data_IF_598682861374
#
_entry.id   IF_598682861374
#
_cell.length_a   1.000
_cell.length_b   1.000
_cell.length_c   1.000
_cell.angle_alpha   90.00
_cell.angle_beta   90.00
_cell.angle_gamma   90.00
#
_symmetry.space_group_name_H-M   'P 1'
#
loop_
_entity.id
_entity.type
_entity.pdbx_description
1 polymer ?
#
# COMPACT_ATOMS: atom_id res chain seq x y z
N UNK A 1 22.38 0.28 -19.03
CA UNK A 1 23.77 1.15 -17.91
C UNK A 1 23.16 2.45 -17.22
N UNK A 2 22.67 1.93 -16.43
CA UNK A 2 22.20 2.91 -14.97
C UNK A 2 22.28 2.70 -13.55
N UNK A 3 22.82 1.06 -13.56
CA UNK A 3 22.96 0.84 -12.04
C UNK A 3 24.01 1.18 -11.12
N UNK A 4 25.13 2.18 -11.48
CA UNK A 4 26.37 2.31 -11.62
C UNK A 4 26.46 4.10 -10.90
N UNK A 5 25.06 5.17 -11.02
CA UNK A 5 25.04 6.04 -10.86
C UNK A 5 24.61 6.21 -9.19
N UNK A 6 25.67 6.37 -8.56
CA UNK A 6 25.57 6.56 -7.23
C UNK A 6 25.05 8.16 -7.27
N UNK A 7 23.85 8.32 -7.30
CA UNK A 7 23.11 9.88 -7.37
C UNK A 7 23.23 10.07 -5.61
N UNK A 8 23.86 11.57 -4.98
CA UNK A 8 23.36 10.99 -4.28
C UNK A 8 21.33 11.52 -4.08
N UNK A 9 21.02 11.65 -2.30
CA UNK A 9 19.94 11.32 -1.86
C UNK A 9 19.31 13.07 -2.41
N UNK A 10 19.71 13.70 -2.47
CA UNK A 10 19.51 15.28 -2.89
C UNK A 10 19.36 15.02 -4.55
N UNK A 11 20.17 14.39 -5.01
CA UNK A 11 19.92 14.37 -6.58
C UNK A 11 19.25 13.28 -6.93
N UNK A 12 18.22 12.40 -6.50
CA UNK A 12 17.17 11.34 -6.53
C UNK A 12 15.86 12.25 -6.20
N UNK A 13 16.14 13.13 -4.92
CA UNK A 13 14.93 14.03 -5.09
C UNK A 13 14.76 14.89 -5.46
N UNK A 14 15.52 15.69 -6.37
CA UNK A 14 15.73 16.21 -6.81
C UNK A 14 14.91 16.14 -8.10
N UNK A 15 15.27 15.09 -8.73
CA UNK A 15 14.39 14.36 -10.09
C UNK A 15 13.23 13.89 -9.57
N UNK A 16 12.58 13.47 -8.30
CA UNK A 16 11.10 13.24 -8.66
C UNK A 16 10.22 15.05 -8.19
N UNK A 17 11.28 15.71 -7.81
CA UNK A 17 10.65 16.89 -7.79
C UNK A 17 10.35 17.77 -9.95
N UNK A 18 11.55 17.32 -10.09
CA UNK A 18 10.83 17.05 -11.53
C UNK A 18 9.68 16.06 -12.65
N UNK A 19 8.53 16.94 -12.64
CA UNK A 19 7.16 16.04 -12.88
C UNK A 19 6.44 15.80 -14.00
N UNK A 20 8.52 15.29 -15.06
CA UNK A 20 8.21 14.58 -15.88
C UNK A 20 7.68 13.44 -16.07
N UNK A 21 6.63 12.87 -15.95
CA UNK A 21 6.18 11.50 -16.19
C UNK A 21 6.92 10.85 -17.51
N UNK A 22 8.08 10.29 -16.61
CA UNK A 22 8.65 9.54 -18.22
C UNK A 22 7.49 8.39 -18.55
N UNK A 23 8.16 7.71 -19.64
CA UNK A 23 6.62 6.80 -20.03
C UNK A 23 7.10 5.60 -19.59
N UNK A 24 8.03 5.25 -18.34
CA UNK A 24 8.07 4.29 -17.45
C UNK A 24 6.98 4.47 -16.45
N UNK A 25 6.38 5.33 -15.97
CA UNK A 25 5.52 5.67 -14.98
C UNK A 25 4.19 5.54 -15.44
N UNK A 26 4.07 5.81 -17.02
CA UNK A 26 3.05 5.18 -17.39
C UNK A 26 2.27 3.97 -17.96
N UNK A 27 3.51 3.51 -18.17
CA UNK A 27 3.42 1.69 -18.39
C UNK A 27 3.50 1.24 -16.81
N UNK A 28 4.41 1.55 -16.11
CA UNK A 28 3.95 0.99 -14.81
C UNK A 28 2.58 1.26 -14.14
N UNK A 29 1.88 2.43 -14.42
CA UNK A 29 0.43 2.46 -13.97
C UNK A 29 -0.32 1.56 -14.99
N UNK A 30 -0.22 1.29 -15.92
CA UNK A 30 -1.19 0.72 -16.75
C UNK A 30 -1.04 -0.96 -16.20
N UNK A 31 0.19 -1.23 -15.99
CA UNK A 31 0.66 -2.71 -15.68
C UNK A 31 0.06 -2.83 -14.21
N UNK A 32 0.07 -1.85 -13.39
CA UNK A 32 -0.90 -2.01 -11.94
C UNK A 32 -2.07 -1.81 -12.26
N UNK A 33 -3.13 -1.30 -12.91
CA UNK A 33 -4.40 -1.16 -13.29
C UNK A 33 -5.01 -3.03 -13.93
N UNK A 34 -3.75 -3.45 -14.65
CA UNK A 34 -4.17 -4.95 -15.35
C UNK A 34 -4.07 -5.59 -14.30
N UNK A 35 -2.64 -5.53 -13.47
CA UNK A 35 -2.75 -6.12 -12.31
C UNK A 35 -4.08 -6.38 -11.28
N UNK A 36 -4.64 -5.16 -10.69
CA UNK A 36 -6.12 -5.07 -10.55
C UNK A 36 -6.85 -5.50 -11.30
N UNK A 37 -7.46 -5.46 -11.72
CA UNK A 37 -8.01 -5.98 -13.43
C UNK A 37 -8.19 -7.37 -12.82
N UNK A 38 -7.18 -8.38 -13.74
CA UNK A 38 -6.58 -9.36 -13.52
C UNK A 38 -7.21 -10.02 -12.37
N UNK A 39 -6.73 -9.34 -11.39
CA UNK A 39 -6.88 -10.17 -9.83
C UNK A 39 -7.92 -10.46 -9.37
N UNK A 40 -9.02 -9.12 -9.55
CA UNK A 40 -10.60 -8.80 -9.68
C UNK A 40 -11.00 -10.13 -10.58
N UNK A 41 -10.94 -10.34 -11.41
CA UNK A 41 -11.56 -11.33 -12.33
C UNK A 41 -10.75 -12.57 -11.77
N UNK A 42 -9.91 -13.03 -11.64
CA UNK A 42 -9.44 -14.04 -10.93
C UNK A 42 -10.25 -14.57 -9.77
N UNK A 43 -10.84 -13.42 -8.95
CA UNK A 43 -11.74 -14.00 -7.33
C UNK A 43 -12.86 -14.69 -7.72
N UNK A 44 -12.77 -15.60 -6.47
CA UNK A 44 -14.05 -16.29 -6.44
C UNK A 44 -15.59 -14.83 -6.41
N UNK A 45 -16.53 -15.59 -7.01
CA UNK A 45 -17.26 -14.50 -7.26
C UNK A 45 -18.42 -13.90 -6.11
N UNK A 46 -18.16 -14.81 -4.52
CA UNK A 46 -18.26 -14.59 -3.20
C UNK A 46 -17.26 -13.66 -2.71
N UNK A 47 -16.07 -13.78 -2.89
CA UNK A 47 -15.39 -12.98 -2.09
C UNK A 47 -14.88 -11.00 -3.08
N UNK A 48 -15.42 -11.36 -4.01
CA UNK A 48 -15.12 -10.37 -5.04
C UNK A 48 -15.61 -8.78 -4.45
N UNK A 49 -16.61 -9.16 -3.72
CA UNK A 49 -17.61 -7.89 -2.82
C UNK A 49 -16.85 -7.19 -2.18
N UNK A 50 -16.47 -8.39 -1.22
CA UNK A 50 -15.29 -8.03 -0.18
C UNK A 50 -13.90 -7.47 -0.37
N UNK A 51 -13.79 -8.21 -1.49
CA UNK A 51 -12.42 -7.53 -1.67
C UNK A 51 -12.29 -5.99 -2.79
N UNK A 52 -13.39 -5.81 -3.09
CA UNK A 52 -13.47 -4.26 -3.71
C UNK A 52 -13.65 -3.67 -2.66
N UNK A 53 -14.29 -3.95 -1.33
CA UNK A 53 -14.08 -3.15 0.05
C UNK A 53 -12.79 -3.16 0.89
N UNK A 54 -12.25 -4.11 0.78
CA UNK A 54 -11.17 -4.60 1.72
C UNK A 54 -9.73 -3.67 1.01
N UNK A 55 -9.89 -3.89 -0.68
CA UNK A 55 -8.52 -3.22 -1.59
C UNK A 55 -8.48 -1.87 -0.98
N UNK A 56 -9.11 -0.64 -1.31
CA UNK A 56 -9.09 0.83 -0.51
C UNK A 56 -9.01 0.92 0.60
N UNK A 57 -9.96 -0.05 1.52
CA UNK A 57 -9.75 0.43 2.97
C UNK A 57 -7.92 -0.24 3.26
N UNK A 58 -7.79 -0.96 3.10
CA UNK A 58 -6.47 -1.78 3.95
C UNK A 58 -5.34 -0.91 2.94
N UNK A 59 -5.41 -0.37 1.68
CA UNK A 59 -4.16 0.43 1.36
C UNK A 59 -4.53 2.06 1.47
N UNK A 60 -5.86 2.54 2.35
CA UNK A 60 -5.23 4.04 3.44
C UNK A 60 -4.77 3.55 4.61
N UNK A 61 -5.18 2.03 5.31
CA UNK A 61 -4.70 1.40 6.30
C UNK A 61 -3.14 1.89 6.21
N UNK A 62 -2.54 0.90 5.09
CA UNK A 62 -1.03 1.39 5.07
C UNK A 62 -0.36 2.22 4.77
N UNK A 63 -1.17 3.18 4.38
CA UNK A 63 -0.66 4.87 4.33
C UNK A 63 -0.33 5.65 5.52
N UNK A 64 -1.74 5.41 6.16
CA UNK A 64 -1.26 5.60 7.56
C UNK A 64 -0.46 5.14 8.52
N UNK A 65 -0.07 3.85 8.41
CA UNK A 65 0.93 3.41 9.01
C UNK A 65 2.38 3.80 8.42
N UNK A 66 2.49 3.58 6.87
CA UNK A 66 3.87 4.75 6.60
C UNK A 66 3.93 5.62 7.13
N UNK A 67 3.13 6.81 7.47
CA UNK A 67 3.10 8.09 7.76
C UNK A 67 3.50 7.74 9.05
N UNK A 68 3.00 7.01 10.07
CA UNK A 68 3.10 7.16 11.26
C UNK A 68 4.41 6.40 11.40
N UNK A 69 4.78 5.35 11.37
CA UNK A 69 6.04 4.63 11.18
C UNK A 69 7.32 5.36 10.98
N UNK A 70 7.37 5.91 9.68
CA UNK A 70 8.33 6.51 8.77
C UNK A 70 8.67 7.94 9.27
N UNK A 71 10.14 8.06 9.14
CA UNK A 71 10.19 9.86 8.61
C UNK A 71 10.09 10.22 7.16
N UNK A 72 9.78 11.41 7.61
CA UNK A 72 9.48 12.09 6.39
C UNK A 72 10.90 12.54 5.59
N UNK A 73 11.35 12.36 4.22
CA UNK A 73 12.69 13.26 3.32
C UNK A 73 12.35 14.60 3.39
N UNK A 74 11.69 15.21 3.37
CA UNK A 74 11.26 16.63 3.26
C UNK A 74 10.43 16.88 4.46
N UNK A 75 10.83 18.40 5.03
CA UNK A 75 10.19 19.14 6.18
C UNK A 75 9.04 19.85 6.03
N UNK A 76 9.09 19.98 4.30
CA UNK A 76 7.76 21.11 3.84
C UNK A 76 7.14 20.58 2.87
N UNK A 77 6.34 21.02 2.60
CA UNK A 77 5.23 20.89 1.34
C UNK A 77 4.01 19.95 1.99
N UNK A 78 3.10 19.49 1.05
CA UNK A 78 1.61 18.83 1.45
C UNK A 78 1.87 17.14 2.27
N UNK A 79 3.46 16.53 2.07
CA UNK A 79 3.42 15.47 3.12
C UNK A 79 4.10 15.79 4.42
N UNK A 80 4.72 17.04 4.60
CA UNK A 80 5.13 16.96 5.82
C UNK A 80 3.57 17.99 6.90
N UNK A 81 2.70 18.59 6.35
CA UNK A 81 1.26 19.20 6.73
C UNK A 81 0.33 17.46 6.86
N UNK A 82 0.57 16.56 6.13
CA UNK A 82 -0.24 15.56 6.46
C UNK A 82 0.45 14.64 7.53
N UNK A 83 2.00 15.01 7.78
CA UNK A 83 2.24 13.89 8.95
C UNK A 83 2.01 14.51 10.41
N UNK A 84 2.01 15.73 10.38
CA UNK A 84 1.89 17.01 11.56
C UNK A 84 0.30 16.81 11.85
N UNK A 85 -0.53 16.45 10.90
CA UNK A 85 -1.63 15.87 11.50
C UNK A 85 -1.80 14.31 11.77
N UNK A 86 -0.88 13.34 11.68
CA UNK A 86 -1.17 12.07 11.87
C UNK A 86 -0.52 12.15 13.36
N UNK A 87 -1.57 11.64 14.31
CA UNK A 87 -1.68 11.39 15.56
C UNK A 87 -1.18 9.86 15.58
N UNK A 88 -0.92 8.84 16.52
CA UNK A 88 -0.74 8.39 17.04
C UNK A 88 -2.44 7.14 17.76
N UNK A 89 -3.15 8.18 18.16
CA UNK A 89 -4.66 8.00 17.96
C UNK A 89 -5.15 7.96 16.48
N UNK A 90 -4.78 8.59 15.97
CA UNK A 90 -5.11 8.05 14.05
C UNK A 90 -4.52 6.88 13.82
N UNK A 91 -3.60 6.35 13.59
CA UNK A 91 -3.17 5.33 13.65
C UNK A 91 -3.88 3.82 14.44
N UNK A 92 -4.05 4.47 15.52
CA UNK A 92 -4.92 2.87 16.33
C UNK A 92 -6.16 3.04 16.04
N UNK A 93 -6.80 4.47 15.65
CA UNK A 93 -8.45 4.03 14.89
C UNK A 93 -8.35 3.51 13.81
N UNK A 94 -7.54 4.05 13.20
CA UNK A 94 -7.21 3.30 11.26
C UNK A 94 -7.12 1.97 11.92
N UNK A 95 -6.30 1.29 12.23
CA UNK A 95 -6.06 0.02 12.71
C UNK A 95 -7.38 -0.81 13.09
N UNK A 96 -7.88 -0.33 14.33
CA UNK A 96 -9.24 -0.77 14.91
C UNK A 96 -10.32 -0.94 14.04
N UNK A 97 -10.37 -0.07 12.86
CA UNK A 97 -11.38 0.18 12.47
C UNK A 97 -10.66 -1.10 10.90
N UNK A 98 -9.93 -1.03 10.45
CA UNK A 98 -9.09 -1.68 9.47
C UNK A 98 -9.35 -3.47 9.89
N UNK A 99 -9.31 -3.67 10.65
CA UNK A 99 -9.36 -4.75 12.05
C UNK A 99 -10.76 -5.19 12.04
N UNK A 100 -11.36 -4.69 12.51
CA UNK A 100 -13.04 -4.93 12.30
C UNK A 100 -13.51 -5.74 10.93
N UNK A 101 -13.56 -4.50 10.25
CA UNK A 101 -14.06 -4.73 8.81
C UNK A 101 -13.19 -6.05 8.08
N UNK A 102 -11.94 -6.38 8.43
CA UNK A 102 -11.50 -7.70 7.70
C UNK A 102 -12.31 -8.94 8.59
N UNK A 103 -12.33 -8.63 9.82
CA UNK A 103 -12.41 -9.30 10.83
C UNK A 103 -14.15 -9.90 9.65
N UNK A 104 -15.10 -8.94 10.07
CA UNK A 104 -16.27 -9.20 9.33
C UNK A 104 -16.18 -9.80 8.09
N UNK A 105 -15.54 -9.32 7.05
CA UNK A 105 -15.67 -10.01 5.93
C UNK A 105 -14.89 -11.34 5.64
N UNK A 106 -14.04 -11.38 6.42
CA UNK A 106 -12.94 -12.57 5.98
C UNK A 106 -12.51 -13.35 7.12
N UNK A 107 -13.33 -13.28 8.51
CA UNK A 107 -13.07 -13.66 9.85
C UNK A 107 -11.53 -13.82 10.23
N UNK A 108 -11.45 -14.91 10.91
CA UNK A 108 -9.56 -15.27 11.21
C UNK A 108 -8.89 -14.94 9.95
N UNK A 109 -9.49 -15.07 8.75
CA UNK A 109 -8.17 -15.39 7.43
C UNK A 109 -8.41 -13.65 7.29
N UNK A 110 -8.56 -12.87 7.59
CA UNK A 110 -8.91 -11.14 8.10
C UNK A 110 -7.99 -10.79 8.46
N UNK A 111 -7.75 -11.29 9.37
CA UNK A 111 -6.58 -11.10 10.83
C UNK A 111 -5.21 -12.05 9.90
N UNK A 112 -4.92 -12.62 9.59
CA UNK A 112 -4.16 -13.07 8.69
C UNK A 112 -3.97 -12.02 8.07
N UNK A 113 -4.91 -11.80 6.92
CA UNK A 113 -4.42 -11.23 5.79
C UNK A 113 -3.67 -9.58 6.36
N UNK A 114 -4.26 -8.87 7.20
CA UNK A 114 -4.00 -7.93 7.71
C UNK A 114 -2.59 -7.85 8.41
N UNK A 115 -2.33 -8.79 9.28
CA UNK A 115 -0.93 -8.99 9.69
C UNK A 115 0.23 -8.95 8.24
N UNK A 116 -0.11 -10.28 7.65
CA UNK A 116 0.64 -10.25 6.50
C UNK A 116 0.85 -8.66 5.84
N UNK A 117 0.24 -8.01 5.11
CA UNK A 117 -0.15 -7.24 4.68
C UNK A 117 1.02 -5.91 5.56
N UNK A 118 0.83 -5.88 6.94
CA UNK A 118 1.19 -4.87 7.34
C UNK A 118 2.62 -4.93 7.62
N UNK A 119 3.32 -6.51 7.42
CA UNK A 119 4.45 -7.39 7.31
C UNK A 119 4.93 -6.92 6.18
N UNK A 120 4.76 -6.96 4.91
CA UNK A 120 5.13 -6.37 3.64
C UNK A 120 5.15 -4.97 3.53
N UNK A 121 4.20 -4.15 4.10
CA UNK A 121 4.38 -2.64 3.73
C UNK A 121 5.26 -2.25 4.47
N UNK A 122 5.57 -3.02 6.03
CA UNK A 122 6.98 -2.34 6.77
C UNK A 122 8.08 -2.73 6.11
N UNK A 123 8.51 -3.81 5.31
CA UNK A 123 9.34 -4.33 4.69
C UNK A 123 9.63 -3.12 3.41
N UNK A 124 8.26 -2.74 2.99
CA UNK A 124 8.33 -2.11 1.64
C UNK A 124 9.19 0.01 2.14
N UNK A 125 8.24 0.20 3.12
CA UNK A 125 8.15 1.47 3.46
C UNK A 125 9.69 1.21 3.96
N UNK A 126 10.08 0.45 4.59
CA UNK A 126 11.35 0.79 5.42
C UNK A 126 12.97 0.61 4.56
N UNK A 127 12.65 0.06 2.87
CA UNK A 127 13.50 -0.29 1.85
C UNK A 127 13.12 1.20 1.21
N UNK A 128 12.16 1.75 0.70
CA UNK A 128 12.20 3.14 0.29
C UNK A 128 12.57 4.45 1.21
N UNK A 129 12.39 4.54 2.58
CA UNK A 129 13.00 5.33 3.72
C UNK A 129 14.27 5.20 3.34
N UNK A 130 14.88 4.04 3.23
CA UNK A 130 16.54 4.04 2.86
C UNK A 130 17.10 4.25 2.34
N UNK A 131 16.40 4.06 0.87
CA UNK A 131 16.79 4.55 -0.43
C UNK A 131 16.54 6.32 -1.09
N UNK A 132 15.74 6.87 -0.19
CA UNK A 132 14.79 8.03 -0.23
C UNK A 132 15.05 9.65 0.70
N UNK A 133 16.32 8.81 1.91
CA UNK A 133 16.45 9.47 3.11
C UNK A 133 15.16 9.70 4.20
N UNK A 134 14.00 9.33 3.30
CA UNK A 134 12.25 9.15 4.43
C UNK A 134 11.44 9.08 2.96
N UNK A 135 10.42 8.82 3.59
CA UNK A 135 9.26 9.13 2.31
C UNK A 135 8.46 9.85 2.05
N UNK A 136 8.24 10.32 0.63
CA UNK A 136 7.48 11.45 0.27
C UNK A 136 6.39 11.25 -0.44
N UNK A 137 5.59 12.11 -0.86
CA UNK A 137 4.15 12.07 -1.46
C UNK A 137 4.08 10.80 -2.38
N UNK A 138 5.19 10.66 -3.50
CA UNK A 138 5.01 10.24 -4.52
C UNK A 138 5.29 8.47 -4.03
N UNK A 139 6.08 8.54 -2.46
CA UNK A 139 6.74 7.17 -2.13
C UNK A 139 5.05 6.50 -1.62
N UNK A 140 4.38 7.74 -0.96
CA UNK A 140 2.91 7.03 -0.68
C UNK A 140 2.06 6.67 -1.58
N UNK A 141 1.72 7.11 -2.58
CA UNK A 141 0.52 7.01 -3.66
C UNK A 141 1.46 5.81 -4.13
N UNK A 142 3.04 5.42 -4.20
CA UNK A 142 3.55 4.21 -4.50
C UNK A 142 3.22 3.13 -3.93
N UNK A 143 3.28 3.20 -2.24
CA UNK A 143 2.21 2.20 -1.61
C UNK A 143 1.28 1.97 -1.34
N UNK A 144 0.56 2.97 -1.63
CA UNK A 144 -0.83 2.88 -1.92
C UNK A 144 -1.16 1.90 -3.00
N UNK A 145 -0.51 2.26 -4.04
CA UNK A 145 -1.43 1.32 -5.34
C UNK A 145 -0.55 0.21 -5.39
N UNK A 146 0.66 0.13 -4.53
CA UNK A 146 1.32 -1.34 -4.39
C UNK A 146 0.64 -2.30 -2.62
N UNK A 147 -0.01 -1.72 -2.23
CA UNK A 147 -1.25 -2.40 -1.17
C UNK A 147 -2.46 -2.43 -1.73
N UNK A 148 -3.44 -1.75 -2.35
CA UNK A 148 -4.30 -2.48 -3.13
C UNK A 148 -3.85 -3.67 -3.56
N UNK A 149 -3.09 -3.55 -4.62
CA UNK A 149 -2.58 -5.16 -5.65
C UNK A 149 -2.57 -6.23 -4.23
N UNK A 150 -1.19 -6.04 -3.60
CA UNK A 150 -0.70 -6.90 -2.49
C UNK A 150 -2.49 -7.66 -1.71
N UNK A 151 -2.96 -6.43 -1.24
CA UNK A 151 -4.15 -6.62 -0.82
C UNK A 151 -5.52 -7.74 -1.72
N UNK A 152 -5.69 -7.40 -2.82
CA UNK A 152 -6.26 -8.38 -4.01
C UNK A 152 -5.92 -9.82 -4.04
N UNK A 153 -3.96 -9.87 -4.47
CA UNK A 153 -3.63 -11.03 -4.43
C UNK A 153 -3.83 -12.30 -3.04
N UNK A 154 -3.47 -11.48 -1.94
CA UNK A 154 -4.06 -12.40 -0.72
C UNK A 154 -5.30 -12.63 -0.72
N UNK A 155 -6.06 -12.07 -0.94
CA UNK A 155 -7.57 -12.01 -0.66
C UNK A 155 -7.83 -13.43 -1.64
N UNK A 156 -6.98 -13.31 -2.62
CA UNK A 156 -7.30 -14.24 -4.34
C UNK A 156 -6.80 -15.46 -3.35
N UNK A 157 -5.75 -15.26 -2.44
CA UNK A 157 -5.04 -16.77 -2.27
C UNK A 157 -5.78 -17.54 -1.22
N UNK A 158 -6.55 -16.96 -0.46
CA UNK A 158 -7.18 -17.01 0.92
C UNK A 158 -8.50 -17.81 0.25
N UNK A 159 -9.14 -16.84 -0.88
CA UNK A 159 -9.97 -17.80 -1.08
C UNK A 159 -9.57 -19.56 -1.73
N UNK A 160 -8.42 -19.65 -2.77
CA UNK A 160 -7.96 -20.71 -3.09
C UNK A 160 -7.68 -21.51 -1.86
N UNK A 161 -7.24 -21.34 -1.02
CA UNK A 161 -7.02 -21.77 0.72
C UNK A 161 -8.61 -22.42 1.28
N UNK A 162 -9.37 -22.16 0.86
CA UNK A 162 -10.95 -22.79 1.24
C UNK A 162 -11.25 -21.23 2.23
N UNK A 163 -10.91 -20.62 2.22
CA UNK A 163 -11.23 -18.94 3.10
C UNK A 163 -12.30 -18.71 2.70
N UNK A 164 -12.95 -19.65 1.69
CA UNK A 164 -14.47 -19.25 1.50
C UNK A 164 -15.61 -20.08 1.99
N UNK A 165 -15.22 -21.06 2.39
CA UNK A 165 -15.87 -22.72 2.92
C UNK A 165 -16.95 -21.84 3.59
N UNK A 166 -16.95 -21.07 4.54
CA UNK A 166 -18.49 -20.55 5.16
C UNK A 166 -19.03 -19.51 4.48
N UNK A 167 -19.16 -19.30 3.27
CA UNK A 167 -19.94 -18.62 2.07
C UNK A 167 -20.47 -19.44 1.29
N UNK A 168 -20.24 -20.86 1.44
CA UNK A 168 -20.84 -21.95 0.76
C UNK A 168 -21.96 -22.69 1.69
#
# INVERSE_FOLDING_TARGET
DGLSVKSSISDKLKVMSDSQVGGFGVVGGCCLILAKFASLVALPQQLRASALILMPILSRWGMVYAISAFPLAKKEGMGWAIKRGASFWGMVVATLFSFIVVLVLLKWWGAALLAVLGLILLVVSKYLCSRFGGLTGDTYGAINEFAEVVALILTLLIGELGGASWLS
#
